data_IF_676586142591
#
_entry.id   IF_676586142591
#
_cell.length_a   1.000
_cell.length_b   1.000
_cell.length_c   1.000
_cell.angle_alpha   90.00
_cell.angle_beta   90.00
_cell.angle_gamma   90.00
#
_symmetry.space_group_name_H-M   'P 1'
#
loop_
_entity.id
_entity.type
_entity.pdbx_description
1 polymer ?
#
# COMPACT_ATOMS: atom_id res chain seq x y z
N UNK A 1 0.06 -28.97 -21.14
CA UNK A 1 -0.08 -29.77 -19.61
C UNK A 1 -1.15 -30.81 -19.25
N UNK A 2 -0.17 -32.09 -19.31
CA UNK A 2 -1.29 -33.16 -18.93
C UNK A 2 -2.30 -33.45 -17.73
N UNK A 3 -2.91 -34.27 -17.51
CA UNK A 3 -3.75 -34.57 -16.02
C UNK A 3 -2.93 -34.83 -15.34
N UNK A 4 -2.03 -35.28 -15.21
CA UNK A 4 -0.82 -36.01 -14.25
C UNK A 4 0.03 -34.48 -14.00
N UNK A 5 0.21 -33.90 -14.52
CA UNK A 5 1.14 -32.73 -14.02
C UNK A 5 0.12 -31.56 -13.27
N UNK A 6 -0.91 -31.36 -14.03
CA UNK A 6 -2.07 -30.65 -13.34
C UNK A 6 -2.41 -31.14 -11.73
N UNK A 7 -2.48 -32.34 -11.56
CA UNK A 7 -2.68 -33.04 -10.47
C UNK A 7 -1.66 -33.01 -9.64
N UNK A 8 -0.43 -33.12 -10.00
CA UNK A 8 0.82 -32.45 -9.49
C UNK A 8 1.06 -30.93 -8.80
N UNK A 9 0.70 -30.37 -9.83
CA UNK A 9 0.56 -28.77 -9.90
C UNK A 9 -0.98 -28.59 -8.77
N UNK A 10 -1.82 -29.39 -8.48
CA UNK A 10 -3.12 -29.05 -7.35
C UNK A 10 -2.25 -29.22 -6.13
N UNK A 11 -1.57 -30.44 -6.06
CA UNK A 11 -1.07 -31.64 -4.63
C UNK A 11 -0.07 -30.02 -4.10
N UNK A 12 0.39 -29.36 -5.49
CA UNK A 12 1.49 -28.54 -4.94
C UNK A 12 1.47 -27.31 -3.92
N UNK A 13 0.08 -26.97 -3.94
CA UNK A 13 -0.86 -25.79 -3.63
C UNK A 13 -1.54 -26.32 -1.94
N UNK A 14 -1.79 -27.69 -1.93
CA UNK A 14 -2.57 -27.98 -0.56
C UNK A 14 -1.98 -27.45 0.54
N UNK A 15 -1.14 -27.13 0.76
CA UNK A 15 -0.61 -26.25 2.02
C UNK A 15 -0.52 -25.00 2.12
N UNK A 16 -0.99 -23.95 1.31
CA UNK A 16 -1.12 -22.75 1.16
C UNK A 16 -0.89 -22.09 2.06
N UNK A 17 -2.07 -22.67 2.65
CA UNK A 17 -2.77 -21.98 4.30
C UNK A 17 -1.89 -22.13 5.12
N UNK A 18 -1.76 -23.24 5.61
CA UNK A 18 -0.18 -23.78 6.54
C UNK A 18 0.99 -22.66 6.63
N UNK A 19 1.54 -22.89 4.78
CA UNK A 19 2.88 -21.64 4.42
C UNK A 19 2.32 -20.14 4.80
N UNK A 20 1.37 -19.75 5.08
CA UNK A 20 0.65 -18.53 4.56
C UNK A 20 0.87 -18.33 6.42
N UNK A 21 -0.07 -19.08 7.37
CA UNK A 21 0.09 -19.56 8.48
C UNK A 21 1.73 -19.54 9.24
N UNK A 22 2.47 -20.11 8.93
CA UNK A 22 4.01 -20.11 9.01
C UNK A 22 4.76 -18.89 9.14
N UNK A 23 4.46 -18.52 7.74
CA UNK A 23 5.14 -17.00 7.68
C UNK A 23 4.37 -16.06 8.27
N UNK A 24 3.28 -15.99 8.66
CA UNK A 24 2.75 -14.82 9.50
C UNK A 24 3.11 -15.13 10.82
N UNK A 25 3.60 -16.16 11.52
CA UNK A 25 3.89 -16.49 12.92
C UNK A 25 5.63 -16.15 12.70
N UNK A 26 6.17 -16.40 11.74
CA UNK A 26 7.72 -16.42 11.93
C UNK A 26 7.78 -14.40 11.90
N UNK A 27 6.52 -13.77 11.32
CA UNK A 27 6.99 -12.19 11.04
C UNK A 27 6.49 -11.85 12.59
N UNK A 28 5.19 -12.34 12.82
CA UNK A 28 4.81 -11.86 13.84
C UNK A 28 4.01 -12.87 14.79
N UNK A 29 4.59 -12.96 15.80
CA UNK A 29 4.51 -14.48 16.56
C UNK A 29 3.77 -13.75 17.86
N UNK A 30 2.97 -12.47 18.16
CA UNK A 30 2.45 -11.90 19.07
C UNK A 30 1.36 -11.76 17.91
N UNK A 31 0.88 -11.91 16.78
CA UNK A 31 0.03 -10.97 16.29
C UNK A 31 -1.49 -11.44 17.16
N UNK A 32 -1.49 -12.78 17.38
CA UNK A 32 -3.68 -13.62 18.11
C UNK A 32 -3.18 -13.06 19.15
N UNK A 33 -1.99 -12.41 20.21
CA UNK A 33 -2.49 -11.72 21.79
C UNK A 33 -2.34 -10.01 21.31
N UNK A 34 -2.46 -9.79 20.31
CA UNK A 34 -2.47 -8.13 19.59
C UNK A 34 -3.85 -7.75 19.43
N UNK A 35 -4.20 -8.91 18.95
CA UNK A 35 -6.01 -9.25 18.40
C UNK A 35 -6.32 -9.10 19.98
N UNK A 36 -5.99 -9.69 20.77
CA UNK A 36 -6.74 -9.87 22.12
C UNK A 36 -7.09 -8.90 22.77
N UNK A 37 -5.88 -8.20 22.84
CA UNK A 37 -5.27 -6.83 23.79
C UNK A 37 -6.06 -6.04 23.30
N UNK A 38 -6.70 -5.74 22.11
CA UNK A 38 -7.93 -4.61 21.48
C UNK A 38 -8.99 -4.38 22.20
N UNK A 39 -9.05 -3.06 22.50
CA UNK A 39 -10.51 -2.66 22.82
C UNK A 39 -12.09 -3.30 22.57
N UNK A 40 -12.87 -4.17 23.06
CA UNK A 40 -13.99 -4.65 22.67
C UNK A 40 -15.27 -3.79 22.86
N UNK A 41 -15.49 -3.17 22.15
CA UNK A 41 -17.18 -2.38 22.41
C UNK A 41 -18.21 -2.74 22.76
N UNK A 42 -18.14 -4.23 22.86
CA UNK A 42 -19.38 -4.87 23.49
C UNK A 42 -18.86 -5.22 25.17
N UNK A 43 -20.34 -5.68 26.10
CA UNK A 43 -20.28 -5.80 26.84
C UNK A 43 -20.39 -7.60 26.88
N UNK A 44 -21.13 -8.21 25.98
CA UNK A 44 -21.42 -9.72 25.77
C UNK A 44 -21.32 -9.87 24.25
N UNK A 45 -20.87 -11.16 24.33
CA UNK A 45 -20.38 -11.73 23.01
C UNK A 45 -20.41 -12.77 22.65
N UNK A 46 -20.79 -13.60 21.51
CA UNK A 46 -20.69 -15.23 21.35
C UNK A 46 -19.35 -15.19 20.16
N UNK A 47 -18.41 -14.48 20.25
CA UNK A 47 -17.34 -14.68 19.02
C UNK A 47 -16.78 -13.53 19.60
N UNK A 48 -14.99 -14.10 19.87
CA UNK A 48 -13.96 -12.99 21.02
C UNK A 48 -13.58 -12.19 19.54
N UNK A 49 -13.24 -11.09 19.83
CA UNK A 49 -12.90 -10.21 18.89
C UNK A 49 -11.89 -10.75 17.76
N UNK A 50 -10.67 -11.10 18.47
CA UNK A 50 -9.66 -12.33 17.61
C UNK A 50 -10.31 -12.77 16.25
N UNK A 51 -11.47 -13.44 16.45
CA UNK A 51 -12.79 -14.35 15.31
C UNK A 51 -13.19 -13.61 14.07
N UNK A 52 -13.99 -12.38 15.37
CA UNK A 52 -14.34 -11.12 14.12
C UNK A 52 -13.36 -11.23 13.02
N UNK A 53 -11.74 -10.23 13.91
CA UNK A 53 -11.04 -9.33 12.95
C UNK A 53 -10.10 -10.38 12.04
N UNK A 54 -10.20 -11.67 12.37
CA UNK A 54 -9.11 -12.69 11.83
C UNK A 54 -10.30 -13.19 10.37
N UNK A 55 -11.54 -13.37 10.69
CA UNK A 55 -12.50 -13.83 9.86
C UNK A 55 -12.38 -12.76 8.45
N UNK A 56 -12.46 -11.17 8.71
CA UNK A 56 -12.91 -10.25 7.93
C UNK A 56 -11.21 -10.32 7.16
N UNK A 57 -9.99 -10.17 8.22
CA UNK A 57 -8.56 -10.12 7.35
C UNK A 57 -8.88 -11.91 6.16
N UNK A 58 -9.03 -12.77 6.96
CA UNK A 58 -9.22 -13.96 6.03
C UNK A 58 -10.04 -13.64 5.05
N UNK A 59 -10.98 -13.18 4.78
CA UNK A 59 -11.87 -12.61 3.50
C UNK A 59 -11.34 -12.16 2.74
N UNK A 60 -10.78 -11.06 3.30
CA UNK A 60 -9.78 -10.00 2.26
C UNK A 60 -8.60 -10.99 2.13
N UNK A 61 -7.79 -11.76 2.39
CA UNK A 61 -6.42 -12.72 1.79
C UNK A 61 -6.59 -13.83 1.11
N UNK A 62 -8.31 -14.49 1.16
CA UNK A 62 -9.09 -15.24 0.13
C UNK A 62 -9.53 -14.51 -1.02
N UNK A 63 -9.06 -13.13 -1.32
CA UNK A 63 -9.90 -12.19 -2.25
C UNK A 63 -11.81 -12.64 -2.90
N UNK A 64 -12.30 -12.53 -1.04
CA UNK A 64 -13.55 -12.59 -1.31
C UNK A 64 -14.22 -10.85 -1.36
N UNK A 65 -14.81 -10.83 -2.12
CA UNK A 65 -15.45 -9.38 -2.45
C UNK A 65 -16.14 -8.89 -1.28
N UNK A 66 -17.56 -9.53 -1.36
CA UNK A 66 -18.38 -9.91 -0.58
C UNK A 66 -18.69 -9.71 0.46
N UNK A 67 -19.27 -9.54 2.07
CA UNK A 67 -19.77 -9.98 2.72
C UNK A 67 -20.53 -11.10 2.81
N UNK A 68 -21.37 -11.27 2.08
CA UNK A 68 -22.50 -12.19 2.11
C UNK A 68 -21.71 -13.62 1.35
N UNK A 69 -20.94 -13.27 0.39
CA UNK A 69 -20.34 -14.50 -0.39
C UNK A 69 -18.66 -14.63 0.68
N UNK A 70 -18.48 -14.25 1.74
CA UNK A 70 -17.73 -14.13 2.65
C UNK A 70 -18.43 -15.41 3.75
N UNK A 71 -19.48 -15.67 4.43
CA UNK A 71 -20.45 -15.97 4.82
C UNK A 71 -20.48 -17.45 4.60
N UNK A 72 -21.05 -17.47 3.04
CA UNK A 72 -21.45 -18.50 2.22
C UNK A 72 -20.24 -19.46 2.16
N UNK A 73 -19.36 -19.04 1.81
CA UNK A 73 -17.45 -19.82 1.47
C UNK A 73 -17.35 -20.24 2.87
N UNK A 74 -17.24 -19.56 3.76
CA UNK A 74 -16.77 -20.01 4.87
C UNK A 74 -17.43 -20.83 6.54
N UNK A 75 -18.50 -21.27 5.75
CA UNK A 75 -19.48 -22.36 6.30
C UNK A 75 -19.10 -23.54 6.62
N UNK A 76 -18.00 -24.06 5.66
CA UNK A 76 -17.15 -25.37 5.74
C UNK A 76 -16.92 -25.31 7.01
N UNK A 77 -17.33 -26.98 7.83
CA UNK A 77 -16.71 -26.72 8.93
C UNK A 77 -15.08 -26.74 9.25
N UNK A 78 -13.98 -27.23 7.89
CA UNK A 78 -13.08 -26.86 7.85
C UNK A 78 -12.08 -25.80 8.28
N UNK A 79 -13.01 -24.31 7.37
CA UNK A 79 -13.11 -23.02 8.01
C UNK A 79 -12.77 -22.57 9.45
N UNK A 80 -13.89 -22.92 10.27
CA UNK A 80 -13.84 -22.86 11.03
C UNK A 80 -12.93 -23.60 12.34
N UNK A 81 -12.85 -25.13 12.18
CA UNK A 81 -11.68 -25.50 12.56
C UNK A 81 -10.55 -24.88 12.38
N UNK A 82 -10.23 -24.12 11.06
CA UNK A 82 -8.49 -23.90 11.08
C UNK A 82 -8.74 -22.71 11.62
N UNK A 83 -9.32 -21.57 11.59
CA UNK A 83 -9.21 -20.26 12.01
C UNK A 83 -9.43 -20.36 13.82
N UNK A 84 -10.35 -21.24 14.52
CA UNK A 84 -10.41 -21.45 15.67
C UNK A 84 -8.78 -21.66 16.13
N UNK A 85 -8.49 -22.83 15.89
CA UNK A 85 -6.81 -23.61 15.62
C UNK A 85 -5.82 -22.62 15.56
N UNK A 86 -6.12 -21.94 14.44
CA UNK A 86 -4.64 -21.09 14.68
C UNK A 86 -5.02 -19.47 15.22
N UNK A 87 -6.09 -19.64 16.11
CA UNK A 87 -6.51 -18.58 17.01
C UNK A 87 -6.24 -18.93 18.64
N UNK A 88 -6.10 -20.33 18.41
CA UNK A 88 -5.41 -20.92 19.69
C UNK A 88 -7.10 -20.94 20.90
N UNK A 89 -8.43 -21.14 20.09
CA UNK A 89 -9.66 -21.38 20.85
C UNK A 89 -9.97 -21.86 20.58
N UNK A 90 -11.17 -22.78 21.49
CA UNK A 90 -12.42 -23.70 21.42
C UNK A 90 -12.90 -23.25 19.93
N UNK A 91 -13.40 -24.66 19.20
CA UNK A 91 -13.74 -24.78 17.68
C UNK A 91 -15.28 -23.95 18.28
N UNK A 92 -15.80 -22.98 17.44
CA UNK A 92 -17.68 -22.58 17.11
C UNK A 92 -17.61 -23.26 16.37
N UNK A 93 -19.15 -23.41 16.52
CA UNK A 93 -20.11 -23.90 15.15
C UNK A 93 -20.04 -23.40 14.12
N UNK A 94 -20.14 -21.91 14.17
CA UNK A 94 -20.32 -21.33 13.00
C UNK A 94 -19.06 -20.03 13.02
N UNK A 95 -18.74 -19.41 11.89
CA UNK A 95 -18.04 -18.46 11.82
C UNK A 95 -18.85 -16.99 12.12
N UNK A 96 -18.27 -15.95 12.22
CA UNK A 96 -19.45 -15.10 12.55
C UNK A 96 -19.88 -14.20 11.44
N UNK A 97 -21.58 -14.58 11.65
CA UNK A 97 -22.06 -14.00 10.27
C UNK A 97 -21.95 -12.31 9.60
N UNK A 98 -21.96 -12.10 8.40
CA UNK A 98 -21.78 -10.65 8.33
C UNK A 98 -22.28 -9.47 8.86
N UNK A 99 -23.75 -9.23 9.28
CA UNK A 99 -24.56 -8.93 10.03
C UNK A 99 -23.61 -8.60 11.54
N UNK A 100 -23.13 -9.64 12.04
CA UNK A 100 -22.67 -9.79 13.29
C UNK A 100 -21.10 -8.97 13.04
N UNK A 101 -20.34 -9.53 12.09
CA UNK A 101 -19.45 -8.70 11.71
C UNK A 101 -19.53 -6.79 11.63
N UNK A 102 -20.97 -6.58 10.92
CA UNK A 102 -21.06 -5.55 10.86
C UNK A 102 -20.90 -4.36 11.74
N UNK A 103 -22.41 -4.83 12.92
CA UNK A 103 -22.67 -4.39 14.01
C UNK A 103 -21.43 -4.69 14.95
N UNK A 104 -20.85 -5.49 15.00
CA UNK A 104 -19.14 -5.04 16.05
C UNK A 104 -18.31 -3.97 15.26
N UNK A 105 -18.05 -4.05 14.22
CA UNK A 105 -17.30 -2.67 13.25
C UNK A 105 -17.94 -1.28 13.18
N UNK A 106 -19.28 -1.71 13.51
CA UNK A 106 -19.73 0.15 13.35
C UNK A 106 -19.34 0.64 15.14
N UNK A 107 -18.91 -0.05 15.53
CA UNK A 107 -19.27 0.45 17.04
C UNK A 107 -17.58 0.42 17.63
N UNK A 108 -16.70 -0.18 17.18
CA UNK A 108 -15.27 -0.50 17.21
C UNK A 108 -14.63 1.03 16.71
N UNK A 109 -13.73 1.28 17.88
CA UNK A 109 -12.79 2.77 17.61
C UNK A 109 -11.61 1.85 16.36
N UNK A 110 -11.85 3.57 15.46
CA UNK A 110 -10.88 2.91 14.26
C UNK A 110 -9.29 3.02 14.64
N UNK A 111 -9.12 3.83 15.84
CA UNK A 111 -7.61 3.94 16.69
C UNK A 111 -7.37 3.02 16.80
N UNK A 112 -8.08 1.53 16.88
CA UNK A 112 -7.29 0.09 17.69
C UNK A 112 -6.60 -0.51 16.70
N UNK A 113 -7.47 -0.27 15.56
CA UNK A 113 -7.04 -0.87 14.18
C UNK A 113 -5.88 -0.50 13.82
N UNK A 114 -5.27 1.12 13.63
CA UNK A 114 -4.91 1.75 13.44
C UNK A 114 -3.13 1.67 14.51
N UNK A 115 -3.42 1.02 15.87
CA UNK A 115 -2.25 0.60 17.02
C UNK A 115 -1.81 -0.87 16.56
N UNK A 116 -3.09 -1.50 16.04
CA UNK A 116 -3.06 -3.05 15.39
C UNK A 116 -1.86 -3.09 14.36
N UNK A 117 -1.93 -2.07 13.51
CA UNK A 117 -1.28 -2.02 12.41
C UNK A 117 0.29 -1.51 12.80
N UNK A 118 0.08 -0.29 13.38
CA UNK A 118 1.81 0.14 14.13
C UNK A 118 2.50 -1.13 14.87
N UNK A 119 1.75 -1.90 15.67
CA UNK A 119 2.64 -3.08 15.99
C UNK A 119 2.88 -4.21 15.07
N UNK A 120 2.61 -4.24 14.41
CA UNK A 120 2.86 -4.97 13.02
C UNK A 120 4.34 -4.03 11.73
N UNK A 121 3.54 -3.10 12.01
CA UNK A 121 5.21 -2.18 11.19
C UNK A 121 6.23 -2.08 12.37
N UNK A 122 6.21 -1.97 13.37
CA UNK A 122 6.98 -1.69 14.18
C UNK A 122 7.90 -3.20 14.39
N UNK A 123 7.29 -4.26 14.35
CA UNK A 123 7.77 -5.57 14.30
C UNK A 123 8.69 -5.51 12.98
N UNK A 124 7.90 -5.46 12.34
CA UNK A 124 8.80 -5.40 10.67
C UNK A 124 10.17 -4.60 10.77
N UNK A 125 10.16 -3.41 11.29
CA UNK A 125 11.28 -2.27 10.95
C UNK A 125 12.50 -2.84 12.32
N UNK A 126 12.00 -3.61 13.36
CA UNK A 126 13.16 -4.36 14.07
C UNK A 126 13.74 -5.17 13.42
N UNK A 127 13.33 -6.22 13.16
CA UNK A 127 14.04 -7.41 12.39
C UNK A 127 14.78 -7.23 11.13
N UNK A 128 15.27 -5.35 10.98
CA UNK A 128 17.02 -5.19 10.07
C UNK A 128 16.95 -5.96 8.71
N UNK A 129 15.83 -6.98 8.37
CA UNK A 129 15.87 -7.70 7.40
C UNK A 129 15.75 -7.02 5.89
N UNK A 130 14.95 -5.62 5.86
CA UNK A 130 14.79 -4.57 4.67
C UNK A 130 15.79 -3.37 4.48
N UNK A 131 16.88 -3.11 5.94
CA UNK A 131 17.66 -2.63 5.70
C UNK A 131 18.68 -2.03 4.44
N UNK A 132 18.30 -2.87 3.63
CA UNK A 132 19.07 -3.01 2.29
C UNK A 132 18.02 -1.80 1.32
N UNK A 133 16.79 -2.04 1.53
CA UNK A 133 15.60 -1.02 1.12
C UNK A 133 15.41 0.09 1.27
N UNK A 134 16.41 0.75 2.25
CA UNK A 134 16.89 2.45 2.45
C UNK A 134 17.19 2.68 1.39
N UNK A 135 17.01 4.29 0.90
CA UNK A 135 17.13 5.03 -0.09
C UNK A 135 18.71 5.78 0.92
N UNK A 136 19.05 5.76 -0.72
CA UNK A 136 20.90 6.53 -0.05
C UNK A 136 21.47 5.58 1.03
N UNK A 137 20.67 4.30 1.23
CA UNK A 137 21.07 3.74 2.58
C UNK A 137 20.95 4.03 3.98
N UNK A 138 19.99 5.19 4.13
CA UNK A 138 20.09 5.86 5.04
C UNK A 138 18.03 5.85 5.37
N UNK A 139 17.56 5.98 4.48
CA UNK A 139 16.00 7.17 4.65
C UNK A 139 15.06 5.81 4.17
N UNK A 140 14.09 5.55 5.06
CA UNK A 140 12.72 4.93 4.56
C UNK A 140 12.18 6.16 3.54
N UNK A 141 11.44 5.43 2.47
CA UNK A 141 11.09 6.22 1.24
C UNK A 141 9.32 5.98 1.97
N UNK A 142 8.74 6.58 1.96
CA UNK A 142 7.49 6.62 2.10
C UNK A 142 6.76 7.32 1.68
N UNK A 143 5.53 6.70 0.34
CA UNK A 143 4.97 7.33 -0.73
C UNK A 143 3.47 7.99 -0.03
N UNK A 144 3.11 9.20 -0.40
CA UNK A 144 2.03 9.66 -0.16
C UNK A 144 0.80 9.65 -1.21
N UNK A 145 -0.14 9.01 -1.25
CA UNK A 145 -1.28 9.42 -2.46
C UNK A 145 -2.49 9.02 -1.65
N UNK A 146 -3.31 9.75 -2.48
CA UNK A 146 -5.02 9.99 -2.24
C UNK A 146 -5.18 8.59 -3.13
N UNK A 147 -6.59 7.99 -2.28
CA UNK A 147 -7.66 7.06 -3.69
C UNK A 147 -8.74 7.66 -3.65
N UNK A 148 -9.61 7.41 -4.33
CA UNK A 148 -11.58 7.67 -4.01
C UNK A 148 -11.45 6.06 -3.52
N UNK A 149 -12.44 5.78 -2.72
CA UNK A 149 -13.26 4.65 -2.06
C UNK A 149 -14.84 4.30 -2.53
N UNK A 150 -15.85 5.27 -1.70
CA UNK A 150 -17.07 4.82 -2.48
C UNK A 150 -17.20 6.22 -2.86
N UNK A 151 -18.79 6.18 -4.01
CA UNK A 151 -19.29 6.72 -4.97
C UNK A 151 -20.59 7.03 -4.71
N UNK A 152 -21.15 8.05 -4.51
CA UNK A 152 -22.97 8.03 -4.25
C UNK A 152 -23.23 8.89 -4.72
N UNK A 153 -24.61 8.61 -5.61
CA UNK A 153 -25.87 9.83 -6.26
C UNK A 153 -26.06 10.50 -5.43
N UNK A 154 -26.41 9.74 -4.30
CA UNK A 154 -27.28 10.81 -2.88
C UNK A 154 -26.01 10.62 -1.81
N UNK A 155 -26.30 11.69 -0.66
CA UNK A 155 -25.85 11.74 0.77
C UNK A 155 -25.68 10.87 1.31
N UNK A 156 -25.22 9.60 1.47
CA UNK A 156 -24.43 8.77 2.37
C UNK A 156 -24.29 8.75 3.93
N UNK A 157 -23.61 10.02 4.04
CA UNK A 157 -23.51 10.17 5.77
C UNK A 157 -23.15 11.38 5.75
N UNK A 158 -23.28 11.99 7.35
CA UNK A 158 -22.67 13.86 7.36
C UNK A 158 -21.07 13.63 7.08
N UNK A 159 -20.34 12.93 6.52
CA UNK A 159 -19.02 13.27 6.11
C UNK A 159 -18.82 12.84 4.55
N UNK A 160 -19.29 12.61 4.03
CA UNK A 160 -19.19 12.48 2.51
C UNK A 160 -18.73 14.03 2.03
N UNK A 161 -17.58 14.14 0.83
CA UNK A 161 -17.04 14.85 0.30
C UNK A 161 -18.38 15.15 -0.72
N UNK A 162 -18.31 16.26 -1.18
CA UNK A 162 -19.34 16.71 -2.63
C UNK A 162 -18.51 16.97 -3.44
N UNK A 163 -18.83 16.59 -5.02
CA UNK A 163 -18.52 17.61 -6.15
C UNK A 163 -19.88 17.28 -6.87
N UNK A 164 -19.80 18.55 -7.66
CA UNK A 164 -20.74 19.10 -8.77
C UNK A 164 -19.94 18.82 -9.99
N UNK A 165 -20.42 17.74 -10.77
CA UNK A 165 -20.54 17.53 -12.21
C UNK A 165 -20.77 18.28 -13.21
N UNK A 166 -20.16 18.64 -14.16
CA UNK A 166 -21.16 19.00 -15.65
C UNK A 166 -21.40 20.14 -15.42
N UNK A 167 -21.03 21.33 -14.33
CA UNK A 167 -21.61 22.31 -13.16
C UNK A 167 -21.86 23.79 -14.60
N UNK A 168 -23.04 24.57 -14.63
CA UNK A 168 -23.89 25.28 -15.42
C UNK A 168 -24.29 24.54 -17.02
N UNK A 169 -24.00 23.20 -17.44
CA UNK A 169 -24.80 22.77 -18.36
C UNK A 169 -26.17 21.77 -18.02
N UNK A 170 -26.93 21.11 -18.82
CA UNK A 170 -28.09 20.24 -18.81
C UNK A 170 -27.88 19.00 -17.87
N UNK A 171 -26.68 18.93 -17.69
CA UNK A 171 -26.12 17.50 -17.08
C UNK A 171 -25.50 17.44 -16.27
N UNK A 172 -25.58 18.80 -15.11
CA UNK A 172 -25.08 19.13 -13.83
C UNK A 172 -26.05 17.65 -12.86
N UNK A 173 -25.10 17.44 -12.26
CA UNK A 173 -25.31 16.42 -11.20
C UNK A 173 -23.97 16.37 -9.95
N UNK A 174 -25.02 16.32 -9.13
CA UNK A 174 -23.72 16.34 -8.04
C UNK A 174 -23.24 14.87 -7.38
N UNK A 175 -22.33 14.54 -7.11
CA UNK A 175 -21.84 13.47 -6.41
C UNK A 175 -21.40 13.19 -5.29
N UNK A 176 -21.47 12.60 -4.22
CA UNK A 176 -21.15 12.37 -2.85
C UNK A 176 -20.04 11.04 -2.80
N UNK A 177 -19.26 11.20 -2.39
CA UNK A 177 -17.97 10.21 -2.07
C UNK A 177 -16.97 10.17 -1.04
N UNK A 178 -16.21 9.27 -0.79
CA UNK A 178 -15.09 9.37 0.17
C UNK A 178 -13.64 8.56 -0.25
N UNK A 179 -12.81 9.41 -0.26
CA UNK A 179 -11.82 9.18 -0.26
C UNK A 179 -10.09 9.29 0.85
N UNK A 180 -9.42 8.58 0.61
CA UNK A 180 -8.38 8.37 2.10
C UNK A 180 -7.13 8.58 1.44
N UNK A 181 -6.31 9.41 2.24
CA UNK A 181 -5.04 9.28 1.63
C UNK A 181 -3.74 8.17 2.70
N UNK A 182 -2.93 7.38 2.08
CA UNK A 182 -2.31 6.61 2.55
C UNK A 182 -0.95 6.99 2.68
N UNK A 183 -0.15 6.80 3.27
CA UNK A 183 1.54 6.61 4.00
C UNK A 183 1.87 5.16 3.60
N UNK A 184 2.33 4.63 2.61
CA UNK A 184 3.23 3.61 1.97
C UNK A 184 4.53 3.20 2.15
N UNK A 185 4.91 2.91 3.12
CA UNK A 185 6.66 2.18 3.34
C UNK A 185 6.98 1.41 2.18
N UNK A 186 7.74 1.57 1.39
CA UNK A 186 8.50 0.46 0.19
C UNK A 186 9.61 -0.03 1.22
N UNK A 187 9.35 -1.41 1.51
CA UNK A 187 10.46 -2.69 1.98
C UNK A 187 11.19 -2.88 0.86
N UNK A 188 11.54 -2.64 -0.47
CA UNK A 188 12.18 -3.02 -1.30
C UNK A 188 11.20 -4.48 -2.41
N UNK A 189 11.75 -5.12 -3.05
CA UNK A 189 11.23 -6.64 -3.55
C UNK A 189 9.99 -5.88 -4.25
N UNK A 190 9.39 -5.01 -4.41
CA UNK A 190 7.88 -4.93 -4.77
C UNK A 190 7.05 -5.11 -3.22
N UNK A 191 7.29 -4.80 -1.94
CA UNK A 191 7.09 -4.79 -0.88
C UNK A 191 6.69 -2.76 -0.97
N UNK A 192 5.31 -2.85 -0.76
CA UNK A 192 4.60 -1.55 -0.28
C UNK A 192 3.63 -1.67 0.52
N UNK A 193 3.93 -1.38 1.89
CA UNK A 193 2.80 -1.76 2.63
C UNK A 193 2.06 -0.22 3.62
N UNK A 194 1.40 -0.41 3.83
CA UNK A 194 0.65 1.00 4.70
C UNK A 194 1.13 0.59 5.91
N UNK A 195 1.29 2.26 6.23
CA UNK A 195 2.12 2.49 7.75
C UNK A 195 1.36 3.66 8.19
N UNK A 196 0.26 4.50 7.39
CA UNK A 196 -0.45 5.41 7.87
C UNK A 196 -1.97 5.57 6.54
N UNK A 197 -3.06 5.98 7.51
CA UNK A 197 -4.64 6.03 6.69
C UNK A 197 -4.92 7.28 7.82
N UNK A 198 -5.16 8.21 6.62
CA UNK A 198 -5.93 9.08 6.94
C UNK A 198 -7.62 9.62 5.85
N UNK A 199 -8.44 9.93 6.26
CA UNK A 199 -9.71 9.64 6.04
C UNK A 199 -10.25 11.28 5.46
N UNK A 200 -10.23 11.42 4.41
CA UNK A 200 -10.29 12.91 4.00
C UNK A 200 -11.90 12.69 3.93
N UNK A 201 -12.44 13.27 4.71
CA UNK A 201 -14.16 13.73 5.48
C UNK A 201 -14.09 15.03 5.59
N UNK A 202 -15.28 14.96 5.87
CA UNK A 202 -16.25 16.73 6.13
C UNK A 202 -16.71 16.15 8.17
N UNK A 203 -16.52 17.56 8.21
CA UNK A 203 -16.27 17.58 10.06
C UNK A 203 -18.11 17.01 9.81
N UNK A 204 -18.82 17.69 9.30
CA UNK A 204 -20.32 17.59 8.93
C UNK A 204 -20.63 17.93 7.67
N UNK A 205 -22.02 17.55 7.39
CA UNK A 205 -22.74 18.16 6.31
C UNK A 205 -22.50 19.55 5.88
N UNK A 206 -22.72 20.84 6.44
CA UNK A 206 -22.71 21.56 6.30
C UNK A 206 -21.67 22.87 6.18
N UNK A 207 -20.46 22.15 6.29
CA UNK A 207 -19.30 22.49 5.77
C UNK A 207 -18.94 23.23 4.46
N UNK A 208 -18.47 24.69 4.29
CA UNK A 208 -18.61 25.43 3.19
C UNK A 208 -17.51 25.35 2.17
N UNK A 209 -16.45 24.25 2.65
CA UNK A 209 -15.14 23.60 2.22
C UNK A 209 -14.99 22.00 2.01
N UNK A 210 -15.19 21.41 1.18
CA UNK A 210 -14.66 20.16 1.59
C UNK A 210 -13.32 20.00 2.21
N UNK A 211 -13.03 19.03 3.05
CA UNK A 211 -11.48 18.35 3.16
C UNK A 211 -10.87 17.54 1.99
N UNK A 212 -9.67 18.15 1.90
CA UNK A 212 -8.47 17.86 0.86
C UNK A 212 -7.52 17.22 1.29
N UNK A 213 -6.66 16.87 0.01
CA UNK A 213 -5.78 15.82 0.40
C UNK A 213 -4.60 16.60 0.60
N UNK A 214 -4.40 18.14 0.48
CA UNK A 214 -3.15 18.47 1.72
C UNK A 214 -3.41 18.80 3.08
N UNK A 215 -4.71 19.32 3.67
CA UNK A 215 -5.11 18.83 4.92
C UNK A 215 -4.68 17.47 5.59
N UNK A 216 -5.13 16.54 5.08
CA UNK A 216 -5.22 14.68 5.13
C UNK A 216 -3.58 14.63 5.46
N UNK A 217 -2.64 14.85 4.33
CA UNK A 217 -1.25 14.84 4.25
C UNK A 217 -0.91 15.39 6.04
N UNK A 218 -1.20 16.86 5.60
CA UNK A 218 -0.89 17.30 7.42
C UNK A 218 -1.00 16.68 8.70
N UNK A 219 -2.37 16.40 8.96
CA UNK A 219 -2.86 15.69 10.23
C UNK A 219 -2.15 14.19 9.90
N UNK A 220 -1.68 13.41 8.92
CA UNK A 220 -1.14 12.03 8.47
C UNK A 220 0.45 12.24 8.80
N UNK A 221 1.05 13.53 8.67
CA UNK A 221 2.21 13.64 8.59
C UNK A 221 2.80 13.77 9.55
N UNK A 222 2.24 14.41 10.45
CA UNK A 222 2.18 15.11 12.07
C UNK A 222 2.18 13.96 13.24
N UNK A 223 0.86 13.17 12.70
CA UNK A 223 0.78 11.81 13.50
C UNK A 223 1.77 10.72 13.56
N UNK A 224 2.15 10.36 12.14
CA UNK A 224 3.59 9.44 12.34
C UNK A 224 4.58 9.94 12.78
N UNK A 225 4.94 10.98 12.52
CA UNK A 225 6.50 11.59 13.24
C UNK A 225 6.04 12.19 14.98
N UNK A 226 5.12 12.20 15.02
CA UNK A 226 4.88 11.71 16.33
C UNK A 226 4.48 10.61 17.17
N UNK A 227 4.30 9.30 16.59
CA UNK A 227 4.30 7.93 16.62
C UNK A 227 5.68 7.05 16.53
N UNK A 228 6.40 7.87 15.98
CA UNK A 228 7.51 7.54 15.26
C UNK A 228 9.14 8.63 14.78
N UNK A 229 9.51 8.63 16.16
CA UNK A 229 10.41 10.35 15.99
C UNK A 229 11.29 10.46 15.46
N UNK A 230 12.01 9.18 15.23
CA UNK A 230 13.09 8.70 14.90
C UNK A 230 13.52 7.98 13.36
N UNK A 231 12.40 7.71 12.95
CA UNK A 231 12.36 7.36 11.81
C UNK A 231 12.94 8.15 10.69
N UNK A 232 14.22 7.74 10.20
CA UNK A 232 14.27 8.99 8.92
C UNK A 232 13.90 8.50 7.74
N UNK A 233 12.70 9.21 7.38
CA UNK A 233 12.00 9.20 6.26
C UNK A 233 12.52 10.37 5.17
N UNK A 234 11.84 9.90 3.86
CA UNK A 234 11.88 10.57 2.49
C UNK A 234 10.78 10.26 1.54
N UNK A 235 10.22 11.50 2.03
CA UNK A 235 8.76 11.69 1.27
C UNK A 235 8.78 11.76 0.03
N UNK A 236 7.55 10.58 -0.88
CA UNK A 236 7.69 10.42 -2.12
C UNK A 236 6.54 11.16 -2.36
N UNK A 237 5.99 11.46 -3.15
CA UNK A 237 4.55 12.46 -3.48
C UNK A 237 4.89 12.88 -5.32
N UNK A 238 3.43 12.91 -5.64
CA UNK A 238 2.91 13.74 -6.74
C UNK A 238 3.09 15.20 -6.66
N UNK A 239 3.11 15.89 -7.79
CA UNK A 239 3.81 17.53 -7.50
C UNK A 239 2.35 17.93 -7.19
N UNK A 240 1.29 17.76 -6.64
CA UNK A 240 0.22 18.40 -5.45
C UNK A 240 1.12 18.64 -4.41
N UNK A 241 2.20 17.91 -3.85
CA UNK A 241 2.88 18.48 -2.59
C UNK A 241 4.28 19.40 -3.08
N UNK A 242 4.23 19.37 -4.37
CA UNK A 242 5.32 20.27 -4.47
C UNK A 242 5.00 21.95 -4.14
N UNK A 243 4.97 22.32 -2.98
CA UNK A 243 4.16 23.54 -1.92
C UNK A 243 5.06 23.80 -1.19
N UNK A 244 4.84 25.06 -0.73
CA UNK A 244 5.64 25.73 0.61
C UNK A 244 4.84 24.67 1.90
N UNK A 245 4.06 24.98 2.13
CA UNK A 245 3.15 24.22 3.32
C UNK A 245 3.92 22.86 3.93
N UNK A 246 4.33 21.97 2.56
CA UNK A 246 4.65 20.93 2.30
C UNK A 246 6.13 20.82 3.03
N UNK A 247 6.73 21.63 2.01
CA UNK A 247 8.25 21.78 2.38
C UNK A 247 8.44 22.41 4.07
N UNK A 248 7.60 23.56 4.47
CA UNK A 248 7.38 23.74 5.93
C UNK A 248 7.33 22.40 6.91
N UNK A 249 6.70 21.69 6.38
CA UNK A 249 5.78 20.32 7.06
C UNK A 249 7.20 19.88 7.11
N UNK A 250 7.67 18.71 5.88
CA UNK A 250 8.63 18.06 5.83
C UNK A 250 9.98 18.62 6.90
N UNK A 251 10.85 19.36 5.99
CA UNK A 251 11.87 19.78 6.17
C UNK A 251 11.84 20.81 7.46
N UNK A 252 11.36 21.49 8.37
CA UNK A 252 11.41 22.08 9.24
C UNK A 252 10.82 21.15 10.52
N UNK A 253 9.17 21.00 9.92
CA UNK A 253 8.91 20.43 11.29
C UNK A 253 8.55 19.01 11.98
N UNK A 254 9.08 18.24 10.55
CA UNK A 254 9.31 16.18 10.85
C UNK A 254 10.72 16.23 10.71
N UNK A 255 11.61 17.40 10.16
CA UNK A 255 12.76 16.93 9.81
C UNK A 255 13.14 15.49 9.17
N UNK A 256 12.37 15.41 7.85
CA UNK A 256 12.00 14.67 7.21
C UNK A 256 12.55 14.94 5.94
N UNK A 257 13.19 13.95 4.90
CA UNK A 257 13.62 14.70 3.31
C UNK A 257 12.48 14.89 2.69
N UNK A 258 12.82 15.00 1.51
CA UNK A 258 11.50 14.64 0.17
C UNK A 258 12.20 14.76 -1.30
N UNK A 259 11.55 13.99 -2.04
CA UNK A 259 11.57 13.36 -3.61
C UNK A 259 10.67 13.53 -4.26
N UNK A 260 10.15 14.67 -4.84
CA UNK A 260 8.71 15.67 -5.08
C UNK A 260 8.83 15.46 -6.68
N UNK A 261 8.03 14.56 -7.29
CA UNK A 261 7.59 14.57 -8.58
C UNK A 261 7.49 16.39 -8.64
N UNK A 262 7.90 16.95 -9.81
CA UNK A 262 7.95 18.09 -10.05
C UNK A 262 7.05 18.75 -11.38
N UNK A 263 6.35 19.61 -11.85
CA UNK A 263 5.99 19.81 -12.88
C UNK A 263 6.20 21.27 -13.20
N UNK A 264 6.69 21.46 -14.56
CA UNK A 264 6.71 22.73 -14.71
C UNK A 264 5.39 23.56 -14.78
N UNK A 265 6.10 24.87 -14.36
CA UNK A 265 4.53 25.80 -13.94
C UNK A 265 3.92 25.51 -12.20
N UNK A 266 4.36 24.19 -11.47
CA UNK A 266 4.03 24.60 -9.97
C UNK A 266 4.74 25.23 -9.18
N UNK A 267 5.84 25.59 -9.45
CA UNK A 267 6.68 26.87 -9.19
C UNK A 267 7.89 27.49 -9.93
N UNK A 268 7.06 28.42 -10.97
CA UNK A 268 7.84 28.91 -11.62
C UNK A 268 9.08 29.48 -11.76
N UNK A 269 9.37 30.49 -10.51
CA UNK A 269 10.59 30.93 -10.17
C UNK A 269 11.82 29.58 -9.98
N UNK A 270 11.73 28.53 -9.59
CA UNK A 270 12.47 27.36 -9.67
C UNK A 270 12.73 26.93 -10.99
N UNK A 271 12.07 26.94 -11.87
CA UNK A 271 11.53 26.41 -13.18
C UNK A 271 12.97 27.81 -14.24
N UNK A 272 12.67 28.92 -13.29
CA UNK A 272 13.30 30.25 -14.58
C UNK A 272 14.91 29.64 -13.87
N UNK A 273 15.03 29.43 -12.14
CA UNK A 273 16.27 29.47 -11.80
C UNK A 273 17.16 28.10 -12.80
N UNK A 274 16.39 27.26 -12.19
CA UNK A 274 16.83 26.00 -13.18
C UNK A 274 17.43 26.16 -14.83
N UNK A 275 16.77 26.69 -15.34
CA UNK A 275 16.88 26.96 -17.07
C UNK A 275 18.38 28.33 -16.78
N UNK A 276 18.12 29.03 -16.06
CA UNK A 276 19.46 29.67 -15.87
C UNK A 276 20.68 29.15 -16.10
N UNK A 277 21.15 28.51 -14.65
CA UNK A 277 22.15 28.04 -14.37
C UNK A 277 22.31 26.57 -15.11
N UNK A 278 21.27 25.90 -16.16
CA UNK A 278 21.94 24.66 -16.82
C UNK A 278 22.30 25.65 -18.24
N UNK A 279 22.05 26.94 -18.62
CA UNK A 279 22.58 27.68 -19.76
C UNK A 279 23.37 28.16 -19.70
N UNK A 280 23.98 28.36 -18.18
CA UNK A 280 25.45 28.81 -17.97
C UNK A 280 26.35 27.44 -18.18
N UNK A 281 25.40 26.49 -18.37
CA UNK A 281 27.07 24.96 -18.02
C UNK A 281 27.09 24.61 -16.55
N UNK A 282 26.62 25.16 -15.70
CA UNK A 282 26.63 24.94 -14.08
C UNK A 282 25.81 23.16 -13.35
N UNK A 283 25.23 23.24 -14.40
CA UNK A 283 23.99 21.87 -14.29
C UNK A 283 25.60 20.94 -14.08
N UNK A 284 24.83 19.84 -13.08
CA UNK A 284 25.44 18.39 -13.12
C UNK A 284 24.65 17.47 -13.75
N UNK A 285 25.34 16.96 -14.68
CA UNK A 285 25.12 16.13 -15.91
C UNK A 285 25.59 14.60 -16.04
N UNK A 286 24.48 13.36 -16.35
CA UNK A 286 24.96 11.93 -16.54
C UNK A 286 24.26 11.01 -17.09
N UNK A 287 24.81 10.83 -18.08
CA UNK A 287 24.16 9.78 -19.16
C UNK A 287 24.62 8.32 -19.08
N UNK A 288 23.59 7.78 -19.24
CA UNK A 288 23.32 6.08 -19.18
C UNK A 288 22.95 5.55 -20.49
N UNK A 289 23.18 3.94 -20.58
CA UNK A 289 22.92 3.71 -21.92
C UNK A 289 21.88 2.43 -20.96
N UNK A 290 21.07 1.91 -21.44
CA UNK A 290 20.57 0.27 -20.87
C UNK A 290 19.69 -0.37 -22.04
N UNK A 291 20.31 -1.30 -21.83
CA UNK A 291 19.71 -2.37 -22.63
C UNK A 291 18.30 -3.30 -22.27
N UNK A 292 17.16 -3.10 -22.73
CA UNK A 292 15.89 -3.71 -22.07
C UNK A 292 15.15 -4.55 -23.40
N UNK A 293 14.69 -5.73 -22.76
CA UNK A 293 13.61 -6.58 -23.53
C UNK A 293 12.51 -6.82 -22.41
N UNK A 294 11.39 -6.32 -23.37
CA UNK A 294 10.17 -6.68 -23.07
C UNK A 294 9.69 -7.58 -24.28
N UNK A 295 8.75 -8.37 -23.58
CA UNK A 295 7.91 -9.70 -24.53
C UNK A 295 7.19 -9.34 -25.53
N UNK A 296 6.42 -7.55 -25.48
CA UNK A 296 5.46 -7.18 -26.28
C UNK A 296 6.19 -6.49 -27.07
N UNK A 297 7.46 -5.46 -26.66
CA UNK A 297 8.09 -4.76 -27.86
C UNK A 297 9.34 -5.17 -28.15
N UNK A 298 10.31 -6.02 -27.78
CA UNK A 298 11.31 -6.68 -28.29
C UNK A 298 12.40 -6.14 -27.41
N UNK A 299 13.64 -6.21 -28.27
CA UNK A 299 14.68 -5.23 -27.79
C UNK A 299 14.39 -3.77 -27.56
N UNK A 300 15.19 -3.31 -26.82
CA UNK A 300 14.96 -2.01 -26.83
C UNK A 300 15.91 -1.27 -25.78
N UNK A 301 16.31 0.19 -26.51
CA UNK A 301 17.64 0.60 -26.22
C UNK A 301 17.21 2.05 -25.54
N UNK A 302 17.36 2.14 -24.16
CA UNK A 302 17.17 3.26 -23.35
C UNK A 302 18.18 4.55 -23.04
N UNK A 303 17.95 5.18 -23.39
CA UNK A 303 19.35 6.51 -23.33
C UNK A 303 18.86 7.28 -22.01
N UNK A 304 19.06 7.32 -21.30
CA UNK A 304 19.12 8.23 -19.80
C UNK A 304 20.16 9.64 -19.87
N UNK A 305 19.52 10.16 -19.91
CA UNK A 305 20.30 11.65 -19.63
C UNK A 305 19.35 12.55 -18.68
N UNK A 306 20.50 12.70 -17.34
CA UNK A 306 20.19 13.32 -15.95
C UNK A 306 21.20 14.74 -15.74
N UNK A 307 20.23 15.52 -15.94
CA UNK A 307 20.63 16.86 -15.33
C UNK A 307 20.24 17.27 -13.78
N UNK A 308 20.56 18.00 -12.94
CA UNK A 308 20.38 18.46 -11.55
C UNK A 308 21.01 19.90 -11.50
N UNK A 309 20.45 20.95 -10.75
CA UNK A 309 20.41 21.76 -10.26
C UNK A 309 20.89 21.73 -9.06
N UNK A 310 21.67 22.00 -8.16
CA UNK A 310 21.85 22.13 -7.02
C UNK A 310 21.20 23.37 -6.34
N UNK A 311 20.72 23.21 -4.71
CA UNK A 311 20.63 24.66 -4.03
C UNK A 311 20.37 25.85 -4.70
N UNK A 312 18.91 25.57 -5.16
CA UNK A 312 18.13 26.55 -5.82
C UNK A 312 17.19 27.28 -4.59
N UNK A 313 17.17 28.49 -4.43
CA UNK A 313 16.75 29.03 -2.90
C UNK A 313 15.02 29.26 -3.31
N UNK A 314 14.32 28.41 -2.82
CA UNK A 314 12.75 28.81 -2.74
C UNK A 314 12.20 29.53 -1.54
N UNK A 315 12.29 30.55 -0.64
CA UNK A 315 11.72 31.17 0.06
C UNK A 315 12.58 30.48 1.65
N UNK A 316 14.22 30.34 0.94
CA UNK A 316 14.78 30.09 2.38
C UNK A 316 15.06 28.58 2.75
N UNK A 317 14.43 27.60 1.32
CA UNK A 317 14.45 26.42 1.30
C UNK A 317 15.60 26.08 -0.22
N UNK A 318 16.62 25.06 0.53
CA UNK A 318 17.56 24.89 -0.50
C UNK A 318 17.27 23.54 -1.08
N UNK A 319 16.78 23.45 -2.48
CA UNK A 319 16.04 22.13 -3.42
C UNK A 319 17.20 22.27 -4.42
N UNK A 320 17.43 20.75 -5.03
CA UNK A 320 18.39 20.55 -6.08
C UNK A 320 16.79 20.26 -7.01
N UNK A 321 16.66 20.60 -8.43
CA UNK A 321 15.91 20.19 -9.30
C UNK A 321 16.31 19.24 -9.88
N UNK A 322 16.00 17.79 -10.46
CA UNK A 322 16.61 16.95 -11.06
C UNK A 322 16.18 16.74 -11.59
N UNK A 323 16.28 16.53 -13.44
CA UNK A 323 15.43 16.37 -14.47
C UNK A 323 15.88 14.72 -15.03
N UNK A 324 15.55 13.85 -16.11
CA UNK A 324 15.97 12.73 -16.65
C UNK A 324 15.17 12.62 -17.82
N UNK A 325 15.63 12.91 -18.76
CA UNK A 325 15.09 12.39 -20.09
C UNK A 325 15.59 11.14 -20.43
N UNK A 326 14.42 10.46 -21.02
CA UNK A 326 14.72 8.84 -21.42
C UNK A 326 14.24 8.93 -23.09
N UNK A 327 15.09 8.68 -23.93
CA UNK A 327 14.94 8.53 -24.93
C UNK A 327 14.98 6.51 -25.35
N UNK A 328 13.69 6.24 -25.58
CA UNK A 328 13.27 4.88 -26.14
C UNK A 328 13.40 4.49 -27.48
N UNK A 329 14.27 3.85 -27.71
CA UNK A 329 14.56 3.54 -29.22
C UNK A 329 13.81 1.80 -29.42
N UNK A 330 13.20 1.62 -30.30
CA UNK A 330 12.38 0.24 -30.62
C UNK A 330 13.13 -0.61 -31.72
N UNK A 331 14.09 -0.61 -31.53
CA UNK A 331 14.39 -1.78 -33.17
C UNK A 331 13.20 -2.45 -33.83
N UNK A 332 12.18 -2.96 -32.84
CA UNK A 332 11.15 -3.39 -33.84
C UNK A 332 9.87 -2.85 -34.68
N UNK A 333 9.89 -1.30 -34.14
CA UNK A 333 9.35 -0.24 -34.64
C UNK A 333 10.10 0.74 -35.21
N UNK A 334 11.60 0.74 -35.01
CA UNK A 334 12.04 2.03 -35.91
C UNK A 334 11.81 2.95 -35.40
N UNK A 335 11.35 3.07 -34.37
CA UNK A 335 10.87 4.71 -33.67
C UNK A 335 11.74 5.27 -32.27
N UNK A 336 11.80 6.25 -32.11
CA UNK A 336 12.07 6.90 -30.89
C UNK A 336 10.82 7.65 -30.08
N UNK A 337 10.95 7.37 -28.93
CA UNK A 337 9.77 8.12 -27.95
C UNK A 337 10.77 8.73 -27.19
N UNK A 338 10.43 9.77 -26.71
CA UNK A 338 11.25 10.79 -25.70
C UNK A 338 10.04 10.39 -24.08
N UNK A 339 10.53 10.67 -22.97
CA UNK A 339 9.66 10.99 -21.71
C UNK A 339 10.56 11.70 -20.54
N UNK A 340 10.19 12.80 -20.03
CA UNK A 340 10.46 13.92 -19.18
C UNK A 340 9.84 13.48 -17.68
N UNK A 341 10.85 13.70 -17.00
CA UNK A 341 10.41 13.14 -15.32
C UNK A 341 11.69 14.64 -14.65
N UNK A 342 10.68 14.94 -13.74
CA UNK A 342 11.92 15.64 -12.75
C UNK A 342 11.32 16.21 -11.29
N UNK A 343 11.96 15.58 -10.36
CA UNK A 343 11.99 16.26 -9.01
C UNK A 343 12.55 17.23 -8.27
N UNK A 344 11.87 17.27 -7.22
CA UNK A 344 12.60 18.12 -6.12
C UNK A 344 13.07 17.37 -5.04
N UNK A 345 14.04 18.12 -4.68
CA UNK A 345 14.67 17.06 -3.69
C UNK A 345 15.56 18.25 -2.27
N UNK A 346 15.90 17.81 -1.37
CA UNK A 346 16.56 18.76 -0.11
C UNK A 346 17.71 18.06 -0.29
N UNK A 347 17.63 16.84 -0.73
CA UNK A 347 18.91 16.07 -0.57
C UNK A 347 20.25 16.40 -1.69
N UNK A 348 21.41 16.46 -1.45
CA UNK A 348 21.95 16.04 -2.43
C UNK A 348 22.39 15.40 -3.09
N UNK A 349 22.56 15.78 -5.01
CA UNK A 349 22.04 15.23 -6.30
C UNK A 349 24.18 15.21 -6.10
N UNK A 350 24.33 14.09 -6.70
CA UNK A 350 25.65 14.16 -7.50
C UNK A 350 25.55 12.94 -8.41
N UNK A 351 26.77 12.89 -9.26
CA UNK A 351 26.93 12.22 -10.83
C UNK A 351 26.96 10.36 -9.66
N UNK A 352 27.36 10.33 -8.83
CA UNK A 352 27.42 8.80 -8.10
C UNK A 352 25.90 8.33 -7.97
N UNK A 353 24.85 9.29 -7.46
CA UNK A 353 23.70 8.61 -6.66
C UNK A 353 22.54 9.62 -7.53
N UNK A 354 22.76 10.14 -8.81
CA UNK A 354 21.59 11.25 -9.41
C UNK A 354 20.67 9.88 -10.01
N UNK A 355 21.22 8.33 -11.00
CA UNK A 355 20.98 7.21 -11.61
C UNK A 355 19.89 6.59 -9.82
N UNK A 356 19.93 7.07 -8.99
CA UNK A 356 19.20 6.18 -7.57
C UNK A 356 17.90 7.23 -7.63
N UNK A 357 18.23 8.72 -7.52
CA UNK A 357 17.17 9.23 -7.39
C UNK A 357 16.41 9.78 -8.74
N UNK A 358 16.65 9.04 -9.89
CA UNK A 358 15.71 9.09 -10.86
C UNK A 358 15.62 7.55 -10.73
N UNK A 359 15.84 6.12 -10.20
CA UNK A 359 15.02 5.35 -10.47
C UNK A 359 13.57 5.22 -9.02
N UNK A 360 14.41 5.91 -7.86
CA UNK A 360 13.52 5.87 -6.85
C UNK A 360 12.23 6.69 -6.85
N UNK A 361 12.44 8.02 -8.14
CA UNK A 361 11.40 8.95 -8.13
C UNK A 361 10.23 8.46 -9.23
N UNK A 362 11.09 7.89 -10.04
CA UNK A 362 10.01 6.72 -11.05
C UNK A 362 9.34 5.71 -9.85
N UNK A 363 9.99 4.89 -9.31
CA UNK A 363 9.46 4.30 -8.08
C UNK A 363 8.05 4.10 -7.65
N UNK A 364 7.58 5.81 -7.22
CA UNK A 364 6.21 6.32 -7.25
C UNK A 364 5.02 5.63 -8.04
N UNK A 365 5.49 5.69 -9.21
CA UNK A 365 4.61 5.11 -10.17
C UNK A 365 4.02 3.51 -9.86
N UNK A 366 5.30 2.84 -9.02
CA UNK A 366 5.23 1.64 -8.65
C UNK A 366 3.86 0.98 -7.72
N UNK A 367 3.22 2.29 -6.96
CA UNK A 367 2.09 2.76 -6.23
C UNK A 367 0.79 2.79 -6.72
N UNK A 368 1.04 3.32 -6.96
CA UNK A 368 -0.12 3.36 -8.29
C UNK A 368 -0.42 2.43 -8.81
N UNK A 369 0.13 1.73 -9.34
CA UNK A 369 0.07 0.87 -10.02
C UNK A 369 -0.04 -1.26 -9.54
N UNK A 370 1.44 -0.94 -8.49
CA UNK A 370 1.41 -1.88 -7.60
C UNK A 370 0.50 -2.18 -5.97
N UNK A 371 0.08 -1.13 -5.69
CA UNK A 371 -0.67 -0.28 -4.68
C UNK A 371 -2.25 -0.35 -5.10
N UNK A 372 -2.69 0.59 -5.18
CA UNK A 372 -3.80 1.11 -5.54
C UNK A 372 -4.79 0.24 -6.57
N UNK A 373 -4.32 0.33 -7.72
CA UNK A 373 -4.54 -0.35 -8.80
C UNK A 373 -5.28 -1.43 -8.40
N UNK A 374 -4.27 -2.51 -8.01
CA UNK A 374 -4.22 -3.76 -7.52
C UNK A 374 -5.16 -3.71 -6.30
N UNK A 375 -5.24 -3.37 -5.43
CA UNK A 375 -6.02 -3.06 -4.53
C UNK A 375 -7.29 -2.64 -5.33
N UNK A 376 -8.19 -1.82 -5.75
CA UNK A 376 -9.01 -1.84 -6.57
C UNK A 376 -9.40 -2.40 -7.60
N UNK A 377 -8.81 -3.08 -8.28
CA UNK A 377 -9.21 -3.70 -9.48
C UNK A 377 -8.99 -5.26 -9.75
N UNK A 378 -7.79 -6.07 -8.51
CA UNK A 378 -6.92 -7.34 -8.73
C UNK A 378 -7.52 -7.97 -7.17
N UNK A 379 -7.22 -6.90 -6.15
CA UNK A 379 -7.52 -7.96 -4.93
C UNK A 379 -8.53 -7.02 -4.19
N UNK A 380 -9.25 -7.66 -3.22
CA UNK A 380 -9.86 -6.75 -1.80
C UNK A 380 -11.22 -5.98 -2.98
N UNK A 381 -11.06 -5.10 -3.90
CA UNK A 381 -12.16 -4.54 -4.45
C UNK A 381 -12.75 -3.20 -3.12
N UNK A 382 -11.81 -2.44 -2.49
CA UNK A 382 -11.44 -1.48 -2.42
C UNK A 382 -12.56 -0.36 -2.43
N UNK A 383 -13.43 -0.08 -3.48
CA UNK A 383 -13.98 0.55 -3.82
C UNK A 383 -15.64 -0.02 -3.69
N UNK A 384 -15.69 -1.26 -3.15
CA UNK A 384 -16.89 -1.90 -2.45
C UNK A 384 -17.14 -1.81 -1.39
N UNK A 385 -18.97 -1.68 -1.30
CA UNK A 385 -19.06 -1.48 0.34
C UNK A 385 -19.79 -2.46 0.72
N UNK A 386 -18.93 -2.43 1.94
CA UNK A 386 -19.11 -3.86 2.86
C UNK A 386 -19.93 -3.50 3.75
N UNK A 387 -20.34 -2.35 3.78
CA UNK A 387 -21.14 -2.36 5.54
C UNK A 387 -22.12 -0.82 5.06
N UNK A 388 -22.99 -0.28 5.29
CA UNK A 388 -23.86 1.05 5.17
C UNK A 388 -23.59 1.96 6.35
N UNK A 389 -23.07 1.31 7.00
CA UNK A 389 -22.51 2.36 8.73
C UNK A 389 -20.83 2.89 8.12
N UNK A 390 -20.55 4.32 8.01
CA UNK A 390 -19.59 4.40 7.63
C UNK A 390 -18.44 4.40 8.32
N UNK A 391 -18.86 4.41 10.02
CA UNK A 391 -17.47 3.54 10.98
C UNK A 391 -16.81 2.79 10.95
N UNK A 392 -18.45 1.19 10.30
CA UNK A 392 -17.95 -0.09 9.91
C UNK A 392 -16.98 0.04 8.48
N UNK A 393 -17.01 1.00 7.90
CA UNK A 393 -16.49 1.21 6.12
C UNK A 393 -15.08 1.26 6.40
N UNK A 394 -14.70 2.52 7.40
CA UNK A 394 -13.25 2.65 7.66
C UNK A 394 -12.68 1.89 8.35
N UNK A 395 -13.03 0.54 9.17
CA UNK A 395 -12.98 -0.85 9.60
C UNK A 395 -12.38 -1.84 8.98
N UNK A 396 -13.34 -1.86 7.75
CA UNK A 396 -12.81 -2.42 7.16
C UNK A 396 -12.20 -2.49 6.25
N UNK A 397 -11.61 -0.63 5.37
CA UNK A 397 -10.82 -0.55 4.73
C UNK A 397 -9.23 -0.40 5.50
N UNK A 398 -9.29 -0.97 6.78
CA UNK A 398 -7.97 -0.87 7.86
C UNK A 398 -7.64 -2.39 7.70
N UNK A 399 -8.72 -3.27 7.92
CA UNK A 399 -8.43 -4.20 8.04
C UNK A 399 -7.81 -5.30 6.83
N UNK A 400 -8.32 -4.38 5.74
CA UNK A 400 -7.95 -4.56 4.22
C UNK A 400 -6.40 -4.60 4.43
N UNK A 401 -6.24 -3.17 4.74
CA UNK A 401 -4.56 -2.42 4.51
C UNK A 401 -3.98 -4.05 5.61
N UNK A 402 -4.49 -4.37 6.78
CA UNK A 402 -3.52 -5.21 7.41
C UNK A 402 -3.38 -6.66 6.85
N UNK A 403 -4.70 -6.99 6.19
CA UNK A 403 -4.63 -8.17 5.42
C UNK A 403 -3.58 -8.08 3.80
N UNK A 404 -3.42 -7.54 3.88
CA UNK A 404 -2.65 -6.75 2.64
C UNK A 404 -1.10 -6.76 2.61
N UNK A 405 -0.52 -6.09 4.19
CA UNK A 405 0.65 -6.19 4.85
C UNK A 405 0.89 -7.83 4.44
N UNK A 406 0.06 -8.28 5.33
CA UNK A 406 0.37 -10.52 5.31
C UNK A 406 0.24 -10.85 4.47
N UNK A 407 -0.78 -10.59 3.50
CA UNK A 407 -0.47 -11.32 2.08
C UNK A 407 0.66 -10.96 1.14
N UNK A 408 1.33 -10.09 1.26
CA UNK A 408 2.30 -9.13 0.50
C UNK A 408 3.99 -9.99 0.93
N UNK A 409 4.02 -10.06 2.62
CA UNK A 409 4.59 -11.03 3.16
C UNK A 409 4.70 -12.28 3.39
N UNK A 410 3.96 -12.93 2.78
CA UNK A 410 3.33 -14.46 2.33
C UNK A 410 4.04 -14.59 0.46
N UNK A 411 3.69 -13.47 -0.13
CA UNK A 411 4.25 -13.17 -1.69
C UNK A 411 5.57 -13.29 -2.00
N UNK A 412 6.04 -12.51 -1.04
CA UNK A 412 7.08 -11.42 -1.55
C UNK A 412 8.34 -11.60 -0.51
N UNK A 413 7.77 -11.73 0.75
CA UNK A 413 8.86 -12.37 2.25
C UNK A 413 9.49 -13.58 1.95
N UNK A 414 9.04 -14.59 1.20
CA UNK A 414 9.74 -15.83 1.03
C UNK A 414 10.46 -16.04 -0.08
N UNK A 415 11.93 -16.04 -0.42
CA UNK A 415 12.26 -16.24 -1.69
C UNK A 415 11.79 -16.93 -2.33
N UNK A 416 11.44 -18.54 -2.20
CA UNK A 416 10.95 -19.51 -2.92
C UNK A 416 9.40 -19.57 -3.46
N UNK A 417 8.56 -18.53 -2.80
CA UNK A 417 7.10 -18.25 -3.11
C UNK A 417 7.42 -17.26 -4.49
N UNK A 418 8.47 -16.38 -3.79
CA UNK A 418 8.87 -15.25 -5.23
C UNK A 418 9.53 -15.87 -6.46
N UNK A 419 10.41 -17.02 -6.52
CA UNK A 419 10.51 -18.02 -7.20
C UNK A 419 9.48 -18.80 -8.14
N UNK A 420 8.46 -18.99 -7.70
CA UNK A 420 7.32 -19.53 -8.27
C UNK A 420 6.44 -18.51 -9.11
N UNK A 421 6.66 -17.58 -9.37
CA UNK A 421 5.93 -16.52 -10.54
C UNK A 421 4.32 -17.10 -10.56
N UNK A 422 4.06 -17.19 -9.19
CA UNK A 422 2.31 -17.63 -9.71
C UNK A 422 1.66 -16.07 -9.74
N UNK A 423 0.46 -16.13 -10.23
CA UNK A 423 -0.37 -15.05 -10.12
C UNK A 423 -1.36 -14.61 -9.28
N UNK A 424 -1.82 -13.09 -8.65
CA UNK A 424 -2.02 -12.96 -7.60
C UNK A 424 -3.38 -13.71 -7.40
N UNK A 425 -4.35 -13.82 -8.76
CA UNK A 425 -5.36 -14.51 -8.40
C UNK A 425 -5.24 -16.19 -8.02
N UNK A 426 -4.85 -16.53 -8.72
CA UNK A 426 -4.06 -18.01 -8.24
C UNK A 426 -3.48 -18.34 -6.52
N UNK A 427 -2.56 -17.24 -6.26
CA UNK A 427 -2.59 -17.39 -4.73
C UNK A 427 -3.74 -16.86 -3.62
N UNK A 428 -4.70 -16.21 -4.26
CA UNK A 428 -5.72 -16.17 -2.93
C UNK A 428 -6.61 -17.49 -3.29
N UNK A 429 -6.94 -17.59 -4.69
CA UNK A 429 -7.76 -18.72 -5.09
C UNK A 429 -7.42 -19.96 -4.26
N UNK A 430 -5.79 -20.43 -4.17
CA UNK A 430 -5.48 -21.69 -3.97
C UNK A 430 -5.24 -21.53 -2.28
N UNK A 431 -5.13 -20.12 -1.31
CA UNK A 431 -5.04 -19.79 0.18
C UNK A 431 -6.67 -20.23 0.42
N UNK A 432 -7.54 -19.34 -0.37
CA UNK A 432 -9.35 -20.14 -0.28
C UNK A 432 -9.10 -21.87 0.10
N UNK A 433 -8.77 -22.06 -1.34
CA UNK A 433 -8.90 -23.95 -1.38
C UNK A 433 -8.53 -24.72 -0.04
N UNK A 434 -7.14 -24.12 0.49
CA UNK A 434 -6.26 -24.63 1.01
C UNK A 434 -6.85 -24.35 2.37
N UNK A 435 -7.71 -23.31 2.69
CA UNK A 435 -8.20 -22.69 4.09
C UNK A 435 -9.29 -23.73 4.44
N UNK A 436 -10.18 -24.18 3.04
CA UNK A 436 -11.45 -25.21 3.30
C UNK A 436 -10.73 -27.04 3.36
N UNK A 437 -9.58 -26.49 3.42
CA UNK A 437 -9.23 -28.27 3.89
C UNK A 437 -8.38 -28.47 5.16
N UNK A 438 -8.69 -29.54 5.87
CA UNK A 438 -8.51 -29.55 7.57
C UNK A 438 -7.03 -29.75 7.68
N UNK A 439 -6.19 -28.97 8.33
CA UNK A 439 -4.88 -29.03 8.27
C UNK A 439 -4.50 -30.49 9.04
N UNK A 440 -3.23 -30.96 8.45
CA UNK A 440 -3.07 -32.24 8.99
C UNK A 440 -2.28 -31.84 10.43
N UNK A 441 -2.04 -33.13 10.86
CA UNK A 441 -1.05 -33.00 12.26
C UNK A 441 0.42 -32.48 11.85
N UNK A 442 0.85 -33.30 10.61
CA UNK A 442 1.95 -32.50 9.69
C UNK A 442 2.21 -30.86 9.76
N UNK A 443 1.13 -30.17 9.37
CA UNK A 443 0.59 -29.33 8.74
C UNK A 443 0.56 -28.32 10.04
N UNK A 444 0.60 -28.42 11.20
CA UNK A 444 0.58 -27.97 12.03
C UNK A 444 2.12 -27.75 12.76
N UNK A 445 2.55 -29.27 12.64
CA UNK A 445 4.42 -29.22 13.29
C UNK A 445 4.80 -28.29 12.10
N UNK A 446 4.79 -28.42 10.85
CA UNK A 446 5.43 -27.39 9.72
C UNK A 446 5.06 -25.56 10.12
N UNK A 447 3.93 -25.49 10.71
CA UNK A 447 3.62 -23.99 11.65
C UNK A 447 4.37 -23.59 12.74
N UNK A 448 4.42 -24.75 13.33
CA UNK A 448 5.41 -24.26 14.34
C UNK A 448 6.69 -24.41 14.65
N UNK A 449 7.22 -25.59 13.39
CA UNK A 449 8.93 -25.75 13.02
C UNK A 449 9.58 -24.16 12.95
N UNK A 450 11.15 -23.72 13.35
CA UNK A 450 11.63 -22.69 12.98
C UNK A 450 12.66 -23.14 11.37
N UNK A 451 12.18 -22.60 10.68
CA UNK A 451 12.96 -22.79 9.42
C UNK A 451 12.10 -21.90 8.20
N UNK A 452 12.52 -21.25 7.38
CA UNK A 452 11.95 -20.81 6.00
C UNK A 452 11.40 -21.33 5.01
N UNK A 453 9.73 -20.91 5.09
CA UNK A 453 9.55 -21.32 3.84
C UNK A 453 9.84 -21.61 2.40
N UNK A 454 10.81 -22.96 1.96
CA UNK A 454 11.07 -23.34 0.84
C UNK A 454 9.72 -23.16 0.12
N UNK A 455 10.18 -22.87 -1.47
CA UNK A 455 9.22 -23.03 -2.57
C UNK A 455 9.06 -24.52 -2.76
N UNK A 456 7.95 -25.16 -2.63
CA UNK A 456 7.34 -26.51 -2.91
C UNK A 456 7.37 -26.48 -4.59
N UNK A 457 8.46 -27.21 -4.15
CA UNK A 457 8.86 -27.24 -5.82
C UNK A 457 8.16 -28.76 -6.41
#
# INVERSE_FOLDING_TARGET
MTRSERRREQKKYEKDFAAFCKITKQYFPELIQWLQELKDPRKFWTYEIEVILMTVIMKNICNIHSMQKMTDEFLKEECVENLCRILNIETHEFLPHYVTINEFLSKMEVSELECLRKKIIRALLRRRKFENAKFLGKYWMVIFDATGLFHFSERHCPHCLKKVLNKGTKEEKEIYYHHVLEAKLVLGDGLVISIGTEFIENEDENVSKNDCETKAFKRLSERLKKEDPRLPVCVLADSLYASEPVFERCLKQNQWHILLRYKEGSIPSIAEEYRSIAEMGEAGELDREIAREYPRKGKVKETHHMEWVPEIDYRGYKLTLLALEIEVYSEKTGRTETKMFQWLTDLRVTGKNAGEFARVGRGRWQIENEGFNIQKNIRYDIQHVNSENYNAMKCHYLLTQIADILLQLYEKGSPGLREAKRTIKNISSDLLKSFGKKLSSEDILFIETHGYVKAVV
#
